data_IF_643147198138
#
_entry.id   IF_643147198138
#
_cell.length_a   1.000
_cell.length_b   1.000
_cell.length_c   1.000
_cell.angle_alpha   90.00
_cell.angle_beta   90.00
_cell.angle_gamma   90.00
#
_symmetry.space_group_name_H-M   'P 1'
#
loop_
_entity.id
_entity.type
_entity.pdbx_description
1 polymer ?
#
# COMPACT_ATOMS: atom_id res chain seq x y z
N UNK A 1 14.16 3.60 -12.71
CA UNK A 1 14.07 3.27 -11.11
C UNK A 1 12.90 3.31 -11.41
N UNK A 2 11.68 3.80 -11.47
CA UNK A 2 10.05 2.95 -10.79
C UNK A 2 9.48 2.01 -11.06
N UNK A 3 9.90 1.27 -12.18
CA UNK A 3 9.81 -0.24 -12.39
C UNK A 3 10.50 -0.96 -11.18
N UNK A 4 11.56 -1.08 -10.63
CA UNK A 4 12.51 -1.66 -9.78
C UNK A 4 11.22 -1.65 -8.36
N UNK A 5 10.88 -0.10 -8.00
CA UNK A 5 10.41 0.49 -6.74
C UNK A 5 9.11 -0.55 -7.08
N UNK A 6 8.27 -0.22 -7.88
CA UNK A 6 7.17 -0.94 -8.20
C UNK A 6 7.05 -2.52 -8.11
N UNK A 7 8.28 -3.34 -8.43
CA UNK A 7 8.44 -4.36 -8.55
C UNK A 7 8.57 -4.91 -7.05
N UNK A 8 9.30 -3.78 -6.22
CA UNK A 8 9.89 -4.56 -4.76
C UNK A 8 8.60 -4.52 -4.14
N UNK A 9 7.86 -3.36 -4.14
CA UNK A 9 6.64 -3.32 -3.11
C UNK A 9 5.84 -4.46 -3.43
N UNK A 10 5.46 -4.70 -4.70
CA UNK A 10 4.62 -5.90 -5.11
C UNK A 10 5.79 -7.14 -4.32
N UNK A 11 6.37 -7.52 -4.72
CA UNK A 11 7.68 -8.53 -3.82
C UNK A 11 7.35 -8.47 -2.11
N UNK A 12 8.14 -7.58 -1.36
CA UNK A 12 8.02 -7.16 -0.10
C UNK A 12 6.34 -7.14 0.65
N UNK A 13 5.58 -6.58 -0.10
CA UNK A 13 4.08 -6.40 0.81
C UNK A 13 3.50 -8.07 0.48
N UNK A 14 3.87 -8.50 -0.84
CA UNK A 14 3.18 -9.73 -0.70
C UNK A 14 4.20 -11.13 0.01
N UNK A 15 5.16 -10.73 0.77
CA UNK A 15 6.12 -11.64 1.30
C UNK A 15 5.50 -11.37 2.68
N UNK A 16 5.30 -10.16 3.24
CA UNK A 16 4.99 -9.50 4.18
C UNK A 16 3.86 -10.13 4.36
N UNK A 17 2.67 -9.93 3.66
CA UNK A 17 1.23 -10.88 3.90
C UNK A 17 1.26 -12.48 3.92
N UNK A 18 2.44 -13.05 3.21
CA UNK A 18 2.10 -14.29 3.44
C UNK A 18 2.96 -14.96 4.98
N UNK A 19 4.13 -13.79 5.41
CA UNK A 19 4.38 -13.99 6.75
C UNK A 19 4.04 -13.14 7.88
N UNK A 20 2.60 -12.52 7.31
CA UNK A 20 1.58 -11.97 8.91
C UNK A 20 0.58 -13.40 9.18
N UNK A 21 0.27 -14.19 7.58
CA UNK A 21 -0.59 -15.22 7.91
C UNK A 21 -0.05 -16.10 8.59
N UNK A 22 1.91 -16.61 8.38
CA UNK A 22 2.10 -17.88 9.17
C UNK A 22 2.35 -17.54 10.67
N UNK A 23 2.75 -16.05 11.12
CA UNK A 23 2.61 -16.00 12.39
C UNK A 23 1.83 -15.57 13.02
N UNK A 24 0.54 -15.21 12.78
CA UNK A 24 -1.03 -15.45 13.16
C UNK A 24 -1.01 -16.56 13.21
N UNK A 25 -1.21 -17.78 12.29
CA UNK A 25 -1.40 -18.78 12.52
C UNK A 25 -0.77 -19.56 13.95
N UNK A 26 0.57 -18.65 13.67
CA UNK A 26 1.33 -19.50 15.00
C UNK A 26 1.32 -18.64 16.43
N UNK A 27 0.31 -18.15 16.73
CA UNK A 27 -0.21 -17.28 17.59
C UNK A 27 0.85 -16.37 18.34
N UNK A 28 0.96 -15.45 17.09
CA UNK A 28 2.12 -14.67 17.10
C UNK A 28 1.43 -13.18 16.45
N UNK A 29 0.70 -12.91 16.88
CA UNK A 29 -0.50 -12.09 16.25
C UNK A 29 0.00 -10.37 16.69
N UNK A 30 1.13 -10.17 17.60
CA UNK A 30 1.66 -8.75 17.74
C UNK A 30 3.23 -8.59 16.34
N UNK A 31 3.65 -9.87 16.73
CA UNK A 31 4.66 -10.18 15.38
C UNK A 31 3.96 -9.69 14.04
N UNK A 32 2.60 -10.77 13.70
CA UNK A 32 2.24 -10.71 12.75
C UNK A 32 1.32 -9.40 12.16
N UNK A 33 1.19 -8.35 13.30
CA UNK A 33 1.18 -6.80 12.61
C UNK A 33 2.43 -6.63 12.55
N UNK A 34 3.14 -6.18 13.09
CA UNK A 34 4.48 -5.87 12.81
C UNK A 34 5.12 -5.98 11.49
N UNK A 35 5.15 -7.37 11.04
CA UNK A 35 5.41 -7.46 10.00
C UNK A 35 4.24 -7.03 8.72
N UNK A 36 3.16 -6.92 8.90
CA UNK A 36 2.26 -6.36 8.35
C UNK A 36 2.76 -4.63 7.76
N UNK A 37 2.47 -4.12 9.13
CA UNK A 37 2.94 -2.63 8.98
C UNK A 37 4.14 -2.10 8.05
N UNK A 38 5.06 -2.73 8.88
CA UNK A 38 6.77 -2.63 8.37
C UNK A 38 6.67 -2.75 6.35
N UNK A 39 5.93 -3.76 6.14
CA UNK A 39 5.87 -4.33 4.54
C UNK A 39 5.16 -3.63 3.80
N UNK A 40 3.69 -3.58 4.02
CA UNK A 40 2.29 -3.08 3.59
C UNK A 40 2.46 -1.68 3.60
N UNK A 41 2.78 -1.31 5.05
CA UNK A 41 2.54 0.32 5.15
C UNK A 41 3.83 1.26 4.98
N UNK A 42 4.66 0.45 5.53
CA UNK A 42 6.09 1.76 5.62
C UNK A 42 7.10 1.43 4.66
N UNK A 43 7.75 0.19 4.20
CA UNK A 43 7.72 -0.05 3.29
C UNK A 43 7.03 0.56 1.71
N UNK A 44 5.99 0.17 1.78
CA UNK A 44 5.46 0.36 0.61
C UNK A 44 4.81 2.02 0.55
N UNK A 45 4.60 2.81 1.57
CA UNK A 45 4.85 4.24 1.72
C UNK A 45 6.03 4.85 1.39
N UNK A 46 7.12 4.46 1.70
CA UNK A 46 8.28 5.30 1.81
C UNK A 46 8.64 5.30 0.30
N UNK A 47 8.60 4.11 -0.67
CA UNK A 47 9.28 3.84 -1.58
C UNK A 47 7.80 4.78 -2.46
N UNK A 48 6.68 4.80 -1.91
CA UNK A 48 5.47 5.41 -2.84
C UNK A 48 5.93 7.14 -3.30
N UNK A 49 6.60 7.37 -2.20
CA UNK A 49 6.78 8.64 -1.87
C UNK A 49 8.22 8.93 -2.99
N UNK A 50 8.60 7.94 -2.50
CA UNK A 50 10.06 8.05 -3.57
C UNK A 50 9.51 7.87 -4.88
N UNK A 51 8.88 7.51 -5.34
CA UNK A 51 8.16 7.04 -6.93
C UNK A 51 7.75 8.34 -7.06
N UNK A 52 6.92 9.11 -6.49
CA UNK A 52 5.83 9.89 -6.89
C UNK A 52 6.58 11.47 -6.41
N UNK A 53 7.63 11.27 -5.55
CA UNK A 53 8.07 12.87 -5.41
C UNK A 53 9.51 13.01 -6.09
N UNK A 54 9.89 12.22 -6.05
CA UNK A 54 11.59 11.71 -6.84
C UNK A 54 11.85 11.69 -8.12
N UNK A 55 10.63 10.75 -8.71
CA UNK A 55 10.86 10.03 -9.71
C UNK A 55 9.29 10.70 -10.52
N UNK A 56 8.66 11.31 -9.56
CA UNK A 56 7.11 12.28 -10.30
C UNK A 56 7.37 11.75 -11.66
N UNK A 57 8.08 12.27 -12.88
CA UNK A 57 7.85 12.16 -14.35
C UNK A 57 7.93 11.45 -15.15
N UNK A 58 8.91 10.17 -14.25
CA UNK A 58 8.89 8.91 -14.75
C UNK A 58 8.14 8.32 -14.16
N UNK A 59 7.15 8.23 -12.99
CA UNK A 59 5.92 7.70 -12.91
C UNK A 59 4.67 7.90 -13.22
N UNK A 60 4.35 9.25 -13.55
CA UNK A 60 3.56 9.51 -14.52
C UNK A 60 3.69 9.49 -15.84
N UNK A 61 4.47 9.31 -16.57
CA UNK A 61 4.73 8.40 -17.56
C UNK A 61 4.43 7.13 -17.65
N UNK A 62 4.99 6.54 -16.75
CA UNK A 62 4.80 4.87 -16.78
C UNK A 62 2.92 4.52 -16.01
N UNK A 63 2.25 5.50 -15.73
CA UNK A 63 0.74 5.65 -15.35
C UNK A 63 0.22 6.05 -17.21
N UNK A 64 0.76 6.74 -17.43
CA UNK A 64 0.16 6.86 -18.98
C UNK A 64 -0.80 8.50 -18.58
N UNK A 65 -0.20 9.16 -17.45
CA UNK A 65 -0.61 10.18 -17.34
C UNK A 65 0.21 11.49 -17.72
N UNK A 66 -0.24 12.77 -17.98
CA UNK A 66 -0.12 13.54 -18.26
C UNK A 66 1.41 14.34 -17.63
N UNK A 67 2.42 13.99 -17.77
CA UNK A 67 3.86 14.60 -16.71
C UNK A 67 4.07 15.81 -16.73
N UNK A 68 3.06 16.72 -17.26
CA UNK A 68 2.86 18.64 -17.17
C UNK A 68 2.70 18.82 -15.59
N UNK A 69 1.81 18.70 -15.30
CA UNK A 69 1.15 19.45 -13.71
C UNK A 69 1.66 18.45 -12.57
N UNK A 70 3.03 18.70 -11.53
CA UNK A 70 3.25 17.46 -10.95
C UNK A 70 2.39 17.70 -9.42
N UNK A 71 1.01 18.73 -9.69
CA UNK A 71 0.64 18.41 -7.87
C UNK A 71 0.20 17.44 -7.54
N UNK A 72 -0.87 16.44 -8.64
CA UNK A 72 -1.28 15.29 -8.49
C UNK A 72 -0.39 14.26 -7.96
N UNK A 73 1.02 14.18 -8.09
CA UNK A 73 1.92 13.37 -7.95
C UNK A 73 2.72 13.76 -6.88
N UNK A 74 3.23 14.96 -5.92
CA UNK A 74 3.29 15.13 -4.85
C UNK A 74 2.61 15.07 -3.68
N UNK A 75 0.89 15.00 -4.39
CA UNK A 75 -0.02 15.24 -2.96
C UNK A 75 0.02 13.66 -3.11
N UNK A 76 -0.43 12.43 -3.84
CA UNK A 76 -0.26 10.88 -3.37
C UNK A 76 1.67 10.79 -2.79
N UNK A 77 2.42 11.36 -2.98
CA UNK A 77 3.44 10.96 -2.94
C UNK A 77 4.17 11.54 -1.29
N UNK A 78 3.21 12.87 -0.69
CA UNK A 78 3.08 12.92 0.73
C UNK A 78 1.85 12.20 1.49
N UNK A 79 1.00 12.07 0.22
CA UNK A 79 0.26 10.53 1.34
C UNK A 79 0.59 9.58 2.04
N UNK A 80 1.50 8.95 0.72
CA UNK A 80 2.09 8.05 1.15
C UNK A 80 3.31 8.16 2.05
N UNK A 81 3.75 9.05 2.08
CA UNK A 81 4.75 9.35 3.50
C UNK A 81 4.36 9.73 4.47
N UNK A 82 2.63 10.19 5.10
CA UNK A 82 2.34 10.33 5.80
C UNK A 82 1.80 9.16 6.75
N UNK A 83 1.40 8.50 6.17
CA UNK A 83 1.02 7.06 6.54
C UNK A 83 2.40 6.10 6.77
N UNK A 84 3.06 6.19 5.53
CA UNK A 84 4.75 5.59 6.58
C UNK A 84 4.99 6.39 7.82
N UNK A 85 4.97 7.13 7.85
CA UNK A 85 6.25 8.01 9.08
C UNK A 85 4.71 8.04 10.48
N UNK A 86 3.51 7.68 10.19
CA UNK A 86 2.64 7.57 11.15
C UNK A 86 2.94 5.73 11.64
N UNK A 87 2.72 4.92 10.37
CA UNK A 87 3.25 3.48 11.09
C UNK A 87 4.63 3.34 11.77
N UNK A 88 5.45 3.84 11.75
CA UNK A 88 6.70 4.04 12.36
C UNK A 88 6.74 4.55 13.40
N UNK A 89 5.74 5.69 13.59
CA UNK A 89 5.34 5.85 15.16
C UNK A 89 4.82 4.83 16.08
N UNK A 90 3.95 4.04 15.46
CA UNK A 90 3.01 2.78 15.94
C UNK A 90 4.10 1.79 16.16
N UNK A 91 5.27 1.83 15.72
CA UNK A 91 6.40 0.86 16.12
C UNK A 91 7.41 1.23 17.52
N UNK A 92 7.13 2.00 17.80
CA UNK A 92 7.55 2.98 18.93
C UNK A 92 7.31 1.46 20.09
N UNK A 93 8.12 1.59 21.61
CA UNK A 93 7.95 1.25 22.16
C UNK A 93 6.84 1.56 23.39
N UNK A 94 5.56 1.05 23.78
CA UNK A 94 4.17 1.23 24.34
C UNK A 94 3.27 1.56 23.61
N UNK A 95 3.44 1.50 22.15
CA UNK A 95 2.06 1.43 21.08
C UNK A 95 1.51 0.38 21.39
N UNK A 96 0.06 0.18 20.93
CA UNK A 96 -1.02 -1.21 21.27
C UNK A 96 -0.66 -1.57 19.72
N UNK A 97 -1.76 -2.41 19.20
CA UNK A 97 -1.61 -3.44 18.05
C UNK A 97 -2.44 -2.57 17.12
N UNK A 98 -3.78 -2.08 18.52
CA UNK A 98 -4.62 -1.34 17.90
C UNK A 98 -4.16 -0.16 17.11
N UNK A 99 -3.48 0.34 17.75
CA UNK A 99 -3.00 1.60 17.07
C UNK A 99 -2.71 1.39 15.46
N UNK A 100 -1.48 0.25 15.43
CA UNK A 100 -1.24 0.17 14.60
C UNK A 100 -2.00 -0.28 13.58
N UNK A 101 -3.10 -1.18 13.87
CA UNK A 101 -4.11 -1.89 12.86
C UNK A 101 -5.34 -0.86 12.14
N UNK A 102 -5.34 0.64 13.35
CA UNK A 102 -5.87 1.62 12.40
C UNK A 102 -5.16 2.33 11.57
N UNK A 103 -3.40 2.29 11.91
CA UNK A 103 -2.86 2.84 10.34
C UNK A 103 -3.49 2.39 9.39
N UNK A 104 -3.09 0.62 9.46
CA UNK A 104 -2.85 0.13 8.57
C UNK A 104 -4.36 -0.26 7.27
N UNK A 105 -5.61 -0.21 8.68
CA UNK A 105 -6.66 0.27 7.76
C UNK A 105 -6.75 1.03 6.91
N UNK A 106 -6.49 2.90 7.71
CA UNK A 106 -6.53 3.96 6.79
C UNK A 106 -5.36 3.82 5.50
N UNK A 107 -4.24 3.31 5.36
CA UNK A 107 -3.66 3.15 4.65
C UNK A 107 -4.13 1.92 3.38
N UNK A 108 -5.00 0.88 4.08
CA UNK A 108 -5.63 0.11 2.86
C UNK A 108 -7.07 1.29 2.43
N UNK A 109 -7.28 1.62 2.92
CA UNK A 109 -8.70 2.56 2.26
C UNK A 109 -8.34 3.82 1.57
N UNK A 110 -6.73 4.10 1.73
CA UNK A 110 -6.44 4.77 0.49
C UNK A 110 -5.77 4.47 -0.29
N UNK A 111 -5.12 2.99 -0.47
CA UNK A 111 -5.11 2.11 -1.27
C UNK A 111 -6.22 1.65 -2.20
N UNK A 112 -7.01 1.65 -1.94
CA UNK A 112 -8.14 1.29 -2.16
C UNK A 112 -9.12 2.11 -3.18
N UNK A 113 -8.78 3.35 -2.77
CA UNK A 113 -9.14 5.14 -3.49
C UNK A 113 -8.79 4.81 -4.89
N UNK A 114 -6.95 4.31 -5.09
CA UNK A 114 -6.58 4.47 -5.85
C UNK A 114 -6.46 3.08 -6.79
N UNK A 115 -7.08 1.90 -6.55
CA UNK A 115 -7.89 0.98 -7.19
C UNK A 115 -8.94 1.46 -7.75
N UNK A 116 -9.60 1.35 -7.32
CA UNK A 116 -11.13 2.31 -7.83
C UNK A 116 -10.31 3.63 -9.21
N UNK A 117 -9.49 4.26 -8.45
CA UNK A 117 -9.18 4.89 -9.59
C UNK A 117 -8.60 4.60 -11.43
N UNK A 118 -8.04 3.77 -11.07
CA UNK A 118 -7.45 3.07 -11.63
C UNK A 118 -8.53 1.78 -12.72
N UNK A 119 -9.40 1.34 -11.79
CA UNK A 119 -10.48 0.68 -12.81
C UNK A 119 -11.47 1.59 -13.40
N UNK A 120 -11.54 2.89 -13.29
CA UNK A 120 -12.16 3.99 -13.66
C UNK A 120 -11.60 4.14 -14.70
N UNK A 121 -10.16 4.44 -14.83
CA UNK A 121 -9.26 4.32 -16.04
C UNK A 121 -9.49 3.57 -17.00
N UNK A 122 -9.46 2.26 -16.30
CA UNK A 122 -9.37 0.85 -17.58
C UNK A 122 -10.76 0.99 -18.75
N UNK A 123 -11.64 1.39 -17.74
CA UNK A 123 -13.27 1.60 -18.10
C UNK A 123 -13.09 2.79 -18.92
N UNK A 124 -12.84 3.72 -18.88
CA UNK A 124 -12.87 4.68 -19.38
C UNK A 124 -11.60 5.35 -20.77
N UNK A 125 -10.89 4.70 -21.18
CA UNK A 125 -9.34 4.62 -21.87
C UNK A 125 -9.15 3.50 -22.16
N UNK A 126 -10.28 2.36 -22.54
CA UNK A 126 -9.95 1.14 -22.93
C UNK A 126 -8.79 0.62 -22.89
N UNK A 127 -7.84 0.58 -21.48
CA UNK A 127 -6.34 -0.11 -21.30
C UNK A 127 -6.53 -1.34 -21.35
N UNK A 128 -5.52 -1.69 -22.19
CA UNK A 128 -5.40 -3.34 -21.91
C UNK A 128 -5.39 -4.33 -20.60
N UNK A 129 -5.90 -5.78 -21.10
CA UNK A 129 -6.14 -6.08 -19.63
C UNK A 129 -5.15 -6.25 -19.03
N UNK A 130 -4.23 -6.55 -19.67
CA UNK A 130 -2.64 -6.08 -18.06
C UNK A 130 -2.46 -5.10 -17.31
N UNK A 131 -3.06 -4.01 -17.84
CA UNK A 131 -3.67 -2.99 -16.30
C UNK A 131 -4.44 -2.96 -15.95
N UNK A 132 -5.52 -4.10 -16.10
CA UNK A 132 -6.61 -4.58 -15.00
C UNK A 132 -6.27 -5.01 -14.33
N UNK A 133 -5.12 -6.22 -14.15
CA UNK A 133 -4.56 -6.81 -13.18
C UNK A 133 -3.73 -6.18 -12.93
N UNK A 134 -2.56 -5.54 -13.25
CA UNK A 134 -1.45 -5.02 -12.63
C UNK A 134 -1.47 -4.04 -11.73
N UNK A 135 -2.33 -3.30 -12.17
CA UNK A 135 -3.56 -1.61 -11.32
C UNK A 135 -4.61 -1.59 -10.63
N UNK A 136 -4.85 -2.84 -10.70
CA UNK A 136 -6.68 -2.93 -10.11
C UNK A 136 -7.18 -4.05 -9.57
N UNK A 137 -6.62 -5.67 -10.06
CA UNK A 137 -7.00 -6.57 -9.19
C UNK A 137 -6.00 -6.99 -8.33
N UNK A 138 -4.54 -6.79 -8.87
CA UNK A 138 -3.48 -7.57 -7.68
C UNK A 138 -3.49 -6.52 -6.57
N UNK A 139 -3.03 -5.35 -6.51
CA UNK A 139 -3.66 -4.28 -5.52
C UNK A 139 -4.47 -4.48 -4.75
N UNK A 140 -6.03 -4.37 -5.16
CA UNK A 140 -7.10 -4.87 -4.72
C UNK A 140 -7.17 -5.87 -3.85
N UNK A 141 -6.94 -7.09 -4.04
CA UNK A 141 -6.58 -8.04 -3.26
C UNK A 141 -5.71 -7.26 -2.20
N UNK A 142 -4.77 -7.55 -2.78
CA UNK A 142 -3.81 -6.69 -1.20
C UNK A 142 -4.16 -6.11 -0.21
N UNK A 143 -4.97 -5.32 -0.77
CA UNK A 143 -5.60 -4.00 -0.08
C UNK A 143 -7.02 -5.24 0.93
N UNK A 144 -7.74 -5.87 0.37
CA UNK A 144 -8.84 -6.79 1.21
C UNK A 144 -7.82 -7.18 1.88
N UNK A 145 -6.71 -8.16 1.62
CA UNK A 145 -6.07 -8.72 3.01
C UNK A 145 -5.22 -8.43 3.59
N UNK A 146 -5.24 -6.89 3.72
CA UNK A 146 -4.71 -6.25 4.98
C UNK A 146 -5.87 -5.72 5.48
N UNK A 147 -7.17 -5.78 5.01
CA UNK A 147 -8.50 -5.19 5.79
C UNK A 147 -8.49 -6.42 6.80
N UNK A 148 -8.51 -7.33 6.07
CA UNK A 148 -8.90 -8.76 6.53
C UNK A 148 -8.29 -9.31 7.72
N UNK A 149 -6.81 -9.15 7.92
CA UNK A 149 -5.67 -9.07 8.88
C UNK A 149 -6.58 -8.26 9.83
N UNK A 150 -6.80 -6.58 9.81
CA UNK A 150 -6.72 -6.09 10.82
C UNK A 150 -8.30 -6.24 11.33
N UNK A 151 -9.62 -6.87 10.74
CA UNK A 151 -10.94 -6.71 11.41
C UNK A 151 -10.54 -7.97 12.19
N UNK A 152 -9.72 -8.88 11.90
CA UNK A 152 -9.79 -10.38 12.63
C UNK A 152 -8.76 -10.08 13.95
N UNK A 153 -7.64 -9.08 13.85
CA UNK A 153 -7.08 -8.69 15.00
C UNK A 153 -7.67 -7.94 15.93
N UNK A 154 -9.09 -7.09 15.11
CA UNK A 154 -9.52 -6.21 16.33
C UNK A 154 -10.70 -6.64 16.67
N UNK A 155 -11.01 -8.27 16.81
CA UNK A 155 -11.89 -8.97 17.01
C UNK A 155 -13.65 -8.86 16.74
N UNK A 156 -13.83 -8.03 15.33
CA UNK A 156 -14.71 -7.76 14.57
C UNK A 156 -15.43 -8.91 13.68
N UNK A 157 -14.47 -9.70 13.14
CA UNK A 157 -14.78 -10.73 12.34
C UNK A 157 -13.76 -12.40 12.94
#
# INVERSE_FOLDING_TARGET
MVKFFSLSRILVSGAGIFLTFWFYESDQASLAFLILSATTVIYSGLTGFITHVIYAKEDARRLGWEAGNKSFQYEVGFANLAFALAALVTLGVGMSNEARLIVIIGYALYLMQASILHFINYLTHRRETGYLVRSVLLPLVLEIMMLGFCLSGTGII
#
